data_IF_421639196631
#
_entry.id   IF_421639196631
#
_cell.length_a   1.000
_cell.length_b   1.000
_cell.length_c   1.000
_cell.angle_alpha   90.00
_cell.angle_beta   90.00
_cell.angle_gamma   90.00
#
_symmetry.space_group_name_H-M   'P 1'
#
loop_
_entity.id
_entity.type
_entity.pdbx_description
1 polymer ?
#
# COMPACT_ATOMS: atom_id res chain seq x y z
N UNK A 1 55.02 28.64 -15.32
CA UNK A 1 54.23 29.34 -14.03
C UNK A 1 52.79 28.39 -14.55
N UNK A 2 52.41 28.91 -15.98
CA UNK A 2 50.85 28.06 -16.18
C UNK A 2 50.53 26.80 -16.18
N UNK A 3 51.54 25.86 -16.09
CA UNK A 3 51.40 24.65 -16.22
C UNK A 3 50.61 23.76 -14.83
N UNK A 4 51.13 24.28 -13.96
CA UNK A 4 50.72 24.40 -12.82
C UNK A 4 49.48 24.58 -12.00
N UNK A 5 48.88 25.54 -12.56
CA UNK A 5 48.19 26.62 -12.32
C UNK A 5 46.82 25.72 -12.85
N UNK A 6 46.98 25.63 -13.95
CA UNK A 6 45.91 24.50 -14.80
C UNK A 6 45.25 23.28 -14.17
N UNK A 7 46.75 22.65 -13.34
CA UNK A 7 46.77 21.21 -12.67
C UNK A 7 45.90 21.73 -11.13
N UNK A 8 46.32 22.52 -10.86
CA UNK A 8 45.71 23.38 -9.13
C UNK A 8 44.46 23.75 -9.28
N UNK A 9 44.04 24.48 -10.64
CA UNK A 9 42.45 24.58 -11.04
C UNK A 9 41.86 23.24 -11.08
N UNK A 10 42.29 21.79 -11.61
CA UNK A 10 41.64 20.50 -12.12
C UNK A 10 41.54 19.94 -10.71
N UNK A 11 42.60 20.10 -9.88
CA UNK A 11 42.59 19.34 -8.49
C UNK A 11 41.28 20.03 -7.64
N UNK A 12 41.33 21.25 -7.64
CA UNK A 12 40.48 21.83 -6.48
C UNK A 12 38.81 21.58 -7.11
N UNK A 13 38.50 22.12 -8.59
CA UNK A 13 37.37 21.40 -9.19
C UNK A 13 36.84 19.82 -8.85
N UNK A 14 37.93 19.16 -9.08
CA UNK A 14 37.57 17.51 -8.87
C UNK A 14 37.50 17.25 -7.13
N UNK A 15 38.07 18.22 -6.19
CA UNK A 15 37.53 18.28 -4.87
C UNK A 15 36.39 18.62 -4.59
N UNK A 16 35.39 19.58 -4.81
CA UNK A 16 34.47 20.26 -4.92
C UNK A 16 33.28 19.22 -5.86
N UNK A 17 33.86 18.56 -6.67
CA UNK A 17 32.50 17.44 -7.23
C UNK A 17 32.66 16.49 -6.01
N UNK A 18 33.37 16.61 -5.42
CA UNK A 18 33.47 15.61 -4.33
C UNK A 18 32.23 15.92 -3.04
N UNK A 19 31.09 16.46 -3.32
CA UNK A 19 30.15 17.00 -2.13
C UNK A 19 29.26 16.03 -2.11
N UNK A 20 29.63 15.43 -0.67
CA UNK A 20 28.91 14.07 -0.99
C UNK A 20 27.54 14.27 -0.76
N UNK A 21 26.26 14.25 -0.85
CA UNK A 21 25.14 14.00 -0.41
C UNK A 21 24.80 13.32 0.57
N UNK A 22 25.39 13.87 1.47
CA UNK A 22 25.15 13.55 2.89
C UNK A 22 23.48 13.45 3.17
N UNK A 23 22.61 12.34 3.35
CA UNK A 23 21.08 12.13 3.79
C UNK A 23 21.44 12.55 5.26
N UNK A 24 20.53 14.16 5.34
CA UNK A 24 20.98 14.35 6.97
C UNK A 24 19.82 13.53 7.88
N UNK A 25 20.47 12.85 9.00
CA UNK A 25 19.40 12.06 9.96
C UNK A 25 18.07 12.86 10.43
N UNK A 26 17.13 12.37 10.71
CA UNK A 26 16.01 13.00 11.01
C UNK A 26 16.01 13.46 12.10
N UNK A 27 14.74 14.62 12.45
CA UNK A 27 15.31 15.83 13.47
C UNK A 27 14.16 15.05 14.47
N UNK A 28 15.02 15.78 15.76
CA UNK A 28 13.85 15.59 17.05
C UNK A 28 12.28 15.69 17.18
N UNK A 29 12.17 16.43 16.26
CA UNK A 29 10.96 16.87 15.97
C UNK A 29 9.92 15.62 15.18
N UNK A 30 10.60 14.53 14.75
CA UNK A 30 9.75 13.73 13.58
C UNK A 30 9.46 12.95 14.62
N UNK A 31 8.43 12.19 14.04
CA UNK A 31 7.38 11.11 14.79
C UNK A 31 7.96 9.71 14.85
N UNK A 32 8.10 9.32 16.64
CA UNK A 32 8.40 7.84 16.36
C UNK A 32 7.67 6.65 15.99
N UNK A 33 7.79 6.23 15.14
CA UNK A 33 6.73 5.40 14.79
C UNK A 33 7.59 3.80 15.24
N UNK A 34 7.37 2.67 15.18
CA UNK A 34 7.43 1.50 15.43
C UNK A 34 7.80 0.79 13.48
N UNK A 35 8.76 -0.22 13.73
CA UNK A 35 8.66 -0.46 12.53
C UNK A 35 7.27 -1.65 11.60
N UNK A 36 6.72 -2.43 12.72
CA UNK A 36 5.80 -2.76 12.69
C UNK A 36 4.50 -2.11 12.49
N UNK A 37 4.07 -0.57 12.92
CA UNK A 37 2.86 0.07 12.38
C UNK A 37 3.40 0.38 11.04
N UNK A 38 4.57 0.40 10.33
CA UNK A 38 4.68 0.83 9.20
C UNK A 38 4.38 -0.24 8.12
N UNK A 39 4.87 -1.31 8.51
CA UNK A 39 4.61 -2.51 8.06
C UNK A 39 3.38 -2.91 7.28
N UNK A 40 2.33 -2.79 8.54
CA UNK A 40 0.86 -3.40 8.99
C UNK A 40 0.31 -1.99 8.08
N UNK A 41 1.01 -0.89 7.77
CA UNK A 41 0.22 -0.14 6.59
C UNK A 41 0.33 0.02 5.20
N UNK A 42 1.77 -0.41 5.39
CA UNK A 42 2.52 0.04 3.95
C UNK A 42 2.68 -1.43 2.83
N UNK A 43 3.01 -2.38 4.08
CA UNK A 43 3.64 -4.01 3.34
C UNK A 43 2.16 -4.68 2.77
N UNK A 44 2.29 -5.47 1.36
CA UNK A 44 1.34 -6.53 1.44
C UNK A 44 1.37 -7.75 2.63
N UNK A 45 -0.12 -7.84 3.13
CA UNK A 45 -0.44 -8.75 4.32
C UNK A 45 -1.51 -9.99 3.38
N UNK A 46 -0.64 -10.85 4.33
CA UNK A 46 -1.75 -12.24 3.60
C UNK A 46 -3.00 -12.60 5.14
N UNK A 47 -3.90 -12.25 4.19
CA UNK A 47 -5.38 -12.33 5.39
C UNK A 47 -6.33 -13.67 4.91
N UNK A 48 -6.45 -14.64 5.55
CA UNK A 48 -7.33 -15.83 5.83
C UNK A 48 -8.54 -15.48 5.87
N UNK A 49 -10.15 -15.82 5.52
CA UNK A 49 -11.15 -15.58 5.95
C UNK A 49 -11.48 -17.13 6.12
N UNK A 50 -12.06 -17.24 6.99
CA UNK A 50 -13.41 -18.34 6.89
C UNK A 50 -14.31 -18.06 6.34
N UNK A 51 -15.22 -19.39 5.47
CA UNK A 51 -16.75 -19.44 5.50
C UNK A 51 -17.61 -18.25 6.55
N UNK A 52 -18.54 -16.67 6.05
CA UNK A 52 -19.15 -16.05 6.99
C UNK A 52 -17.86 -14.98 7.70
N UNK A 53 -17.04 -15.10 7.72
CA UNK A 53 -16.31 -14.06 7.87
C UNK A 53 -16.31 -12.83 7.01
N UNK A 54 -16.07 -11.63 7.41
CA UNK A 54 -16.42 -10.36 7.21
C UNK A 54 -14.48 -9.65 7.18
N UNK A 55 -14.45 -8.73 6.44
CA UNK A 55 -13.11 -8.14 6.66
C UNK A 55 -13.93 -6.63 6.34
N UNK A 56 -13.73 -5.93 6.92
CA UNK A 56 -14.01 -4.13 7.02
C UNK A 56 -12.82 -3.71 5.95
N UNK A 57 -12.67 -2.79 5.34
CA UNK A 57 -11.58 -2.30 4.06
C UNK A 57 -11.52 -0.46 4.89
N UNK A 58 -10.43 -0.19 4.95
CA UNK A 58 -10.06 1.25 5.61
C UNK A 58 -10.06 1.86 4.38
N UNK A 59 -9.92 3.46 4.26
CA UNK A 59 -9.41 4.61 3.18
C UNK A 59 -8.20 4.04 2.69
N UNK A 60 -7.92 4.38 1.46
CA UNK A 60 -6.79 3.50 0.65
C UNK A 60 -6.46 2.08 0.39
N UNK A 61 -7.15 1.40 1.45
CA UNK A 61 -6.86 0.02 1.49
C UNK A 61 -7.04 -1.15 0.16
N UNK A 62 -6.33 -1.76 -0.36
CA UNK A 62 -5.83 -2.13 -1.92
C UNK A 62 -6.32 -3.74 -1.15
N UNK A 63 -7.09 -4.66 -2.39
CA UNK A 63 -7.44 -6.13 -1.23
C UNK A 63 -7.11 -6.83 -2.83
N UNK A 64 -6.85 -8.23 -2.86
CA UNK A 64 -6.48 -9.31 -3.88
C UNK A 64 -7.17 -10.56 -3.40
N UNK A 65 -8.29 -10.67 -4.57
CA UNK A 65 -8.68 -12.15 -4.14
C UNK A 65 -7.41 -13.16 -4.90
N UNK A 66 -6.90 -14.35 -4.12
CA UNK A 66 -5.99 -15.29 -4.24
C UNK A 66 -6.93 -16.74 -4.68
N UNK A 67 -7.38 -17.00 -3.40
CA UNK A 67 -7.98 -18.10 -3.59
C UNK A 67 -9.58 -18.07 -3.31
N UNK A 68 -10.60 -18.84 -3.47
CA UNK A 68 -11.59 -18.92 -2.68
C UNK A 68 -12.93 -17.92 -3.36
N UNK A 69 -14.26 -17.96 -2.69
CA UNK A 69 -15.08 -17.05 -3.14
C UNK A 69 -15.61 -16.43 -2.31
N UNK A 70 -15.56 -14.66 -2.47
CA UNK A 70 -15.86 -13.59 -1.57
C UNK A 70 -16.90 -12.74 -2.39
N UNK A 71 -18.00 -12.25 -1.47
CA UNK A 71 -19.21 -11.50 -1.69
C UNK A 71 -18.27 -9.83 -1.19
N UNK A 72 -18.62 -8.84 -2.51
CA UNK A 72 -18.34 -7.19 -2.06
C UNK A 72 -19.49 -6.76 -0.85
N UNK A 73 -19.03 -6.23 0.25
CA UNK A 73 -19.70 -5.66 1.10
C UNK A 73 -20.21 -4.12 0.69
N UNK A 74 -20.79 -3.81 0.81
CA UNK A 74 -21.65 -2.39 -0.09
C UNK A 74 -22.09 -1.54 1.29
N UNK A 75 -21.83 -0.20 1.63
CA UNK A 75 -22.15 1.02 2.26
C UNK A 75 -23.05 1.82 1.34
N UNK A 76 -24.31 2.16 1.42
CA UNK A 76 -24.84 3.31 1.09
C UNK A 76 -24.99 3.22 -0.78
N UNK A 77 -25.22 2.30 -1.08
CA UNK A 77 -24.89 2.29 -2.92
C UNK A 77 -23.87 1.90 -3.39
N UNK A 78 -22.84 1.91 -2.49
CA UNK A 78 -21.16 1.71 -2.68
C UNK A 78 -20.37 1.11 -2.51
N UNK A 79 -19.90 0.59 -3.19
CA UNK A 79 -18.90 -1.16 -2.87
C UNK A 79 -17.46 -0.59 -3.39
N UNK A 80 -16.48 -1.67 -3.90
CA UNK A 80 -15.23 -1.37 -4.06
C UNK A 80 -15.28 -1.20 -5.68
N UNK A 81 -14.03 -0.76 -5.62
CA UNK A 81 -13.11 -0.22 -7.18
C UNK A 81 -12.64 -1.51 -7.56
N UNK A 82 -12.88 -2.01 -8.71
CA UNK A 82 -11.84 -2.65 -9.54
C UNK A 82 -11.05 -2.41 -10.39
N UNK A 83 -9.91 -1.70 -10.13
CA UNK A 83 -8.92 -1.11 -10.51
C UNK A 83 -7.87 -1.81 -12.09
N UNK A 84 -8.48 -2.89 -11.87
CA UNK A 84 -8.43 -3.94 -13.25
C UNK A 84 -8.85 -3.92 -14.43
N UNK A 85 -10.45 -3.69 -13.80
CA UNK A 85 -11.57 -3.70 -15.12
C UNK A 85 -12.53 -2.28 -15.10
N UNK A 86 -11.71 -1.27 -14.01
CA UNK A 86 -12.41 0.04 -14.33
C UNK A 86 -13.40 0.59 -14.05
N UNK A 87 -14.18 -0.86 -12.83
CA UNK A 87 -15.48 -1.12 -12.69
C UNK A 87 -15.85 -0.40 -11.04
N UNK A 88 -16.90 -0.36 -10.82
CA UNK A 88 -17.25 -0.79 -9.17
C UNK A 88 -17.95 -2.01 -8.73
N UNK A 89 -17.74 -2.65 -8.38
CA UNK A 89 -18.46 -3.67 -8.03
C UNK A 89 -19.60 -3.68 -6.54
N UNK A 90 -20.68 -3.81 -6.97
CA UNK A 90 -21.69 -3.24 -6.30
C UNK A 90 -22.07 -4.70 -4.92
N UNK A 91 -22.91 -4.39 -3.91
CA UNK A 91 -23.09 -5.36 -3.07
C UNK A 91 -23.47 -6.81 -3.22
N UNK A 92 -22.94 -7.86 -2.75
CA UNK A 92 -23.23 -9.37 -3.06
C UNK A 92 -22.52 -9.86 -4.64
N UNK A 93 -21.97 -8.79 -5.13
CA UNK A 93 -21.08 -9.22 -6.33
C UNK A 93 -20.00 -10.04 -6.02
N UNK A 94 -19.62 -11.12 -6.68
CA UNK A 94 -18.62 -12.43 -6.15
C UNK A 94 -17.36 -11.36 -6.57
N UNK A 95 -16.79 -10.74 -5.88
CA UNK A 95 -15.05 -10.62 -5.98
C UNK A 95 -14.39 -11.19 -7.28
N UNK A 96 -14.09 -10.86 -8.43
CA UNK A 96 -13.00 -11.58 -9.54
C UNK A 96 -11.68 -11.97 -8.94
N UNK A 97 -10.96 -13.06 -8.47
CA UNK A 97 -9.80 -13.46 -8.58
C UNK A 97 -8.54 -12.85 -9.49
N UNK A 98 -7.77 -12.51 -8.56
CA UNK A 98 -6.18 -12.10 -9.11
C UNK A 98 -6.66 -10.37 -9.57
N UNK A 99 -7.95 -9.23 -9.06
CA UNK A 99 -7.91 -8.20 -9.42
C UNK A 99 -7.62 -7.20 -8.18
N UNK A 100 -7.31 -6.07 -8.88
CA UNK A 100 -6.90 -5.38 -7.72
C UNK A 100 -8.03 -4.52 -7.47
N UNK A 101 -8.86 -4.45 -6.03
CA UNK A 101 -9.64 -4.06 -5.50
C UNK A 101 -9.39 -2.82 -4.69
N UNK A 102 -9.85 -1.68 -4.64
CA UNK A 102 -9.68 -0.75 -3.98
C UNK A 102 -10.73 0.38 -3.17
N UNK A 103 -10.66 0.43 -2.44
CA UNK A 103 -11.16 1.23 -1.08
C UNK A 103 -11.60 2.37 -0.95
N UNK A 104 -12.06 3.42 -1.64
CA UNK A 104 -12.04 4.89 -1.68
C UNK A 104 -11.85 5.33 -0.07
N UNK A 105 -13.03 5.09 1.07
CA UNK A 105 -13.33 5.84 2.09
C UNK A 105 -13.47 4.21 3.11
N UNK A 106 -12.96 4.81 4.49
CA UNK A 106 -13.14 3.57 5.76
C UNK A 106 -14.91 3.47 6.41
N UNK A 107 -15.63 3.58 5.49
CA UNK A 107 -17.13 3.54 5.92
C UNK A 107 -18.02 2.48 5.96
N UNK A 108 -17.11 1.13 5.87
CA UNK A 108 -17.73 0.01 6.58
C UNK A 108 -17.36 -0.72 5.22
N UNK A 109 -17.29 -0.59 3.96
CA UNK A 109 -16.94 -1.58 3.27
C UNK A 109 -15.99 -2.65 3.10
N UNK A 110 -16.34 -3.47 1.96
CA UNK A 110 -15.29 -4.72 2.63
C UNK A 110 -15.08 -5.98 1.47
N UNK A 111 -15.17 -6.73 2.05
CA UNK A 111 -15.59 -8.43 1.49
C UNK A 111 -15.98 -9.30 2.66
N UNK A 112 -17.10 -9.71 1.96
CA UNK A 112 -17.41 -11.30 2.36
C UNK A 112 -17.16 -12.48 2.37
N UNK A 113 -16.54 -13.69 2.92
CA UNK A 113 -15.86 -14.80 2.61
C UNK A 113 -17.20 -15.59 2.66
N UNK A 114 -17.48 -16.63 1.27
CA UNK A 114 -18.60 -17.64 1.08
C UNK A 114 -17.89 -18.86 1.12
N UNK A 115 -16.70 -19.02 0.74
CA UNK A 115 -15.92 -20.14 1.49
C UNK A 115 -14.85 -19.84 1.97
N UNK A 116 -13.73 -20.34 2.57
CA UNK A 116 -12.21 -20.03 3.03
C UNK A 116 -11.64 -19.33 1.75
N UNK A 117 -11.44 -18.21 2.15
CA UNK A 117 -11.19 -16.90 1.45
C UNK A 117 -9.16 -16.29 1.51
N UNK A 118 -7.97 -16.97 0.93
CA UNK A 118 -7.26 -15.71 0.97
C UNK A 118 -6.81 -14.39 0.28
N UNK A 119 -6.61 -13.94 0.64
CA UNK A 119 -6.42 -12.12 0.37
C UNK A 119 -4.71 -12.00 0.32
N UNK A 120 -4.44 -11.22 -0.57
CA UNK A 120 -3.64 -10.09 -0.25
C UNK A 120 -4.05 -8.83 -0.01
N UNK A 121 -3.73 -8.27 0.80
CA UNK A 121 -4.19 -6.62 1.00
C UNK A 121 -3.06 -6.01 1.84
N UNK A 122 -3.36 -4.56 1.13
CA UNK A 122 -2.51 -3.48 1.41
C UNK A 122 -2.78 -2.33 2.61
N UNK A 123 -2.55 -1.87 3.77
CA UNK A 123 -3.45 -1.07 3.94
C UNK A 123 -3.93 -1.48 5.32
N UNK A 124 -4.96 -0.84 6.50
CA UNK A 124 -5.70 -0.96 7.20
C UNK A 124 -6.82 -1.89 7.05
N UNK A 125 -7.08 -2.50 7.56
CA UNK A 125 -8.41 -3.62 7.82
C UNK A 125 -8.74 -3.96 8.95
N UNK A 126 -9.98 -4.29 9.59
CA UNK A 126 -10.74 -5.33 10.61
C UNK A 126 -11.27 -6.76 9.91
N UNK A 127 -11.09 -7.60 10.40
CA UNK A 127 -11.45 -9.32 10.19
C UNK A 127 -12.64 -9.06 11.56
N UNK A 128 -13.81 -9.97 11.50
CA UNK A 128 -14.94 -9.82 12.04
C UNK A 128 -15.44 -11.32 11.59
#
# INVERSE_FOLDING_TARGET
MKRYFLGALLGITLLTLFSRVFSQPGTIQDPVITKSYLEKSFSWQIVTLLPSQEMTASRGCQIIIRVGKAGIVEVNGQGLLDLTKGVELKGGEIAPLNHLLFTPRGDGRGIKAETRVVLLVKGRMEVK
#
